data_IF_430803022054
#
_entry.id   IF_430803022054
#
_cell.length_a   1.000
_cell.length_b   1.000
_cell.length_c   1.000
_cell.angle_alpha   90.00
_cell.angle_beta   90.00
_cell.angle_gamma   90.00
#
_symmetry.space_group_name_H-M   'P 1'
#
loop_
_entity.id
_entity.type
_entity.pdbx_description
1 polymer ?
#
# COMPACT_ATOMS: atom_id res chain seq x y z
N UNK A 1 11.46 -37.87 -13.50
CA UNK A 1 12.43 -36.83 -12.81
C UNK A 1 11.09 -35.51 -13.24
N UNK A 2 10.04 -35.21 -12.84
CA UNK A 2 9.62 -33.80 -13.16
C UNK A 2 10.09 -32.61 -12.56
N UNK A 3 11.08 -31.66 -13.75
CA UNK A 3 11.69 -30.97 -12.85
C UNK A 3 9.94 -29.76 -12.75
N UNK A 4 10.02 -29.41 -11.67
CA UNK A 4 8.74 -28.17 -10.84
C UNK A 4 9.34 -27.08 -11.79
N UNK A 5 8.85 -26.60 -12.89
CA UNK A 5 9.02 -25.31 -13.08
C UNK A 5 8.49 -24.22 -12.40
N UNK A 6 9.38 -24.30 -11.76
CA UNK A 6 8.88 -22.83 -10.09
C UNK A 6 8.06 -21.74 -11.42
N UNK A 7 6.87 -21.14 -11.75
CA UNK A 7 6.41 -20.14 -11.97
C UNK A 7 7.41 -19.29 -11.66
N UNK A 8 7.92 -18.13 -12.65
CA UNK A 8 8.84 -17.11 -12.66
C UNK A 8 7.46 -16.09 -12.05
N UNK A 9 7.31 -15.63 -10.78
CA UNK A 9 6.55 -15.14 -10.47
C UNK A 9 6.93 -13.81 -10.96
N UNK A 10 5.56 -13.27 -11.67
CA UNK A 10 5.65 -12.28 -12.61
C UNK A 10 5.37 -11.16 -11.38
N UNK A 11 6.77 -10.60 -11.59
CA UNK A 11 6.79 -9.29 -10.76
C UNK A 11 5.67 -8.09 -11.00
N UNK A 12 4.36 -8.62 -10.01
CA UNK A 12 2.89 -7.67 -10.09
C UNK A 12 3.46 -6.45 -10.41
N UNK A 13 3.28 -5.88 -11.66
CA UNK A 13 3.72 -4.45 -12.19
C UNK A 13 2.48 -3.80 -11.81
N UNK A 14 2.55 -3.06 -11.21
CA UNK A 14 1.27 -2.22 -10.47
C UNK A 14 1.71 -0.89 -11.60
N UNK A 15 0.20 -0.83 -12.92
CA UNK A 15 -0.06 0.57 -13.03
C UNK A 15 -0.36 1.99 -12.21
N UNK A 16 -0.55 1.56 -11.38
CA UNK A 16 -1.07 3.11 -10.15
C UNK A 16 0.00 2.70 -9.25
N UNK A 17 -0.08 3.89 -8.32
CA UNK A 17 0.80 4.11 -6.88
C UNK A 17 0.05 3.50 -5.87
N UNK A 18 -1.01 2.37 -6.10
CA UNK A 18 -1.99 2.33 -4.53
C UNK A 18 -3.29 3.68 -3.86
N UNK A 19 -3.18 4.58 -5.25
CA UNK A 19 -4.21 5.77 -4.21
C UNK A 19 -5.45 5.29 -4.19
N UNK A 20 -5.98 5.29 -3.21
CA UNK A 20 -7.58 5.10 -2.61
C UNK A 20 -8.57 5.96 -2.68
N UNK A 21 -9.89 5.54 -2.86
CA UNK A 21 -10.98 6.70 -3.56
C UNK A 21 -11.53 7.45 -2.62
N UNK A 22 -11.13 6.62 -1.49
CA UNK A 22 -11.50 7.15 -0.49
C UNK A 22 -13.18 7.50 -0.33
N UNK A 23 -13.82 6.84 -0.90
CA UNK A 23 -15.29 6.80 -1.29
C UNK A 23 -16.39 6.02 -0.16
N UNK A 24 -15.58 5.16 0.69
CA UNK A 24 -16.14 4.07 1.84
C UNK A 24 -15.77 5.31 3.27
N UNK A 25 -16.99 5.25 4.08
CA UNK A 25 -16.67 5.73 5.56
C UNK A 25 -15.55 4.62 6.58
N UNK A 26 -15.41 3.36 5.47
CA UNK A 26 -14.46 2.58 6.07
C UNK A 26 -12.82 2.80 5.94
N UNK A 27 -12.98 3.57 4.48
CA UNK A 27 -11.09 4.04 4.50
C UNK A 27 -10.81 5.16 4.80
N UNK A 28 -11.69 6.04 5.63
CA UNK A 28 -11.49 7.26 6.29
C UNK A 28 -10.83 6.73 7.47
N UNK A 29 -9.48 7.34 7.67
CA UNK A 29 -8.66 7.60 8.75
C UNK A 29 -8.06 5.94 8.31
N UNK A 30 -7.99 5.12 7.67
CA UNK A 30 -7.24 4.10 7.12
C UNK A 30 -6.07 4.82 6.67
N UNK A 31 -4.65 3.69 6.68
CA UNK A 31 -3.82 3.53 5.83
C UNK A 31 -3.58 3.20 4.83
N UNK A 32 -2.88 3.62 3.56
CA UNK A 32 -2.90 2.42 2.38
C UNK A 32 -1.51 2.47 1.80
N UNK A 33 -1.05 1.54 1.37
CA UNK A 33 0.33 1.75 1.28
C UNK A 33 0.57 1.72 -0.23
N UNK A 34 1.56 2.66 -0.34
CA UNK A 34 1.91 2.82 -1.61
C UNK A 34 2.70 2.11 -2.20
N UNK A 35 2.54 1.54 -3.46
CA UNK A 35 2.86 0.52 -4.29
C UNK A 35 4.67 0.64 -4.64
N UNK A 36 5.11 1.32 -4.80
CA UNK A 36 6.54 1.90 -5.13
C UNK A 36 7.33 2.24 -4.45
N UNK A 37 6.63 3.19 -3.18
CA UNK A 37 7.36 3.90 -1.94
C UNK A 37 7.23 3.06 -0.73
N UNK A 38 7.99 2.58 0.00
CA UNK A 38 7.71 2.07 1.28
C UNK A 38 7.82 2.88 2.12
N UNK A 39 8.26 3.97 2.37
CA UNK A 39 8.70 5.08 3.15
C UNK A 39 7.15 6.09 2.97
N UNK A 40 6.58 5.57 1.94
CA UNK A 40 5.05 6.45 2.19
C UNK A 40 3.73 5.68 2.24
N UNK A 41 2.50 6.23 2.72
CA UNK A 41 1.24 6.01 2.33
C UNK A 41 0.62 6.84 2.20
N UNK A 42 -0.77 6.26 1.77
CA UNK A 42 -2.29 6.81 1.70
C UNK A 42 -2.94 7.04 2.79
N UNK A 43 -3.66 8.23 2.99
CA UNK A 43 -4.41 8.19 4.24
C UNK A 43 -5.58 9.08 3.64
N UNK A 44 -6.65 8.60 3.77
CA UNK A 44 -8.11 9.47 3.41
C UNK A 44 -8.52 10.47 5.06
N UNK A 45 -8.24 11.39 4.95
CA UNK A 45 -8.71 12.28 6.09
C UNK A 45 -10.03 12.87 5.99
N UNK A 46 -11.00 12.96 4.36
CA UNK A 46 -12.58 12.95 4.59
C UNK A 46 -13.44 12.02 3.69
N UNK A 47 -14.45 11.50 3.70
CA UNK A 47 -15.07 10.71 2.80
C UNK A 47 -15.17 11.26 1.59
N UNK A 48 -14.80 10.82 0.42
CA UNK A 48 -15.08 12.25 -0.98
C UNK A 48 -14.42 12.94 -1.55
N UNK A 49 -13.04 13.02 -0.43
CA UNK A 49 -11.68 13.45 -0.62
C UNK A 49 -10.56 12.68 -1.46
N UNK A 50 -9.89 13.08 -2.03
CA UNK A 50 -8.48 12.64 -2.15
C UNK A 50 -7.83 12.54 -1.51
N UNK A 51 -7.56 10.83 -1.34
CA UNK A 51 -6.34 10.71 -0.53
C UNK A 51 -4.97 11.65 -0.26
N UNK A 52 -4.38 11.34 0.81
CA UNK A 52 -3.26 12.07 0.86
C UNK A 52 -1.58 11.45 1.15
N UNK A 53 -0.84 11.43 0.57
CA UNK A 53 0.58 11.10 0.67
C UNK A 53 0.96 11.21 2.09
N UNK A 54 1.41 10.39 3.06
CA UNK A 54 1.77 10.78 4.18
C UNK A 54 3.39 10.17 3.60
N UNK A 55 4.28 10.22 4.85
CA UNK A 55 5.37 9.47 4.93
C UNK A 55 5.91 9.35 6.58
N UNK A 56 5.90 7.97 6.50
CA UNK A 56 6.66 7.63 8.36
C UNK A 56 7.78 8.30 8.35
N UNK A 57 7.91 8.17 9.26
CA UNK A 57 9.43 8.85 10.21
C UNK A 57 10.57 8.65 9.47
N UNK A 58 11.72 8.69 10.36
CA UNK A 58 13.14 8.40 9.56
C UNK A 58 13.77 6.74 10.40
N UNK A 59 13.63 6.25 9.40
CA UNK A 59 14.35 4.52 9.37
C UNK A 59 12.69 4.01 9.80
N UNK A 60 11.88 4.51 9.41
CA UNK A 60 10.65 3.67 9.30
C UNK A 60 9.70 3.21 7.75
N UNK A 61 9.08 2.11 7.30
CA UNK A 61 8.19 1.57 6.48
C UNK A 61 7.67 1.36 7.17
N UNK A 62 6.45 1.90 5.91
CA UNK A 62 4.87 1.58 5.97
C UNK A 62 4.47 0.10 6.07
N UNK A 63 4.05 -0.68 7.44
CA UNK A 63 3.67 -2.40 7.06
C UNK A 63 2.03 -2.21 7.48
N UNK A 64 1.73 -2.60 5.67
CA UNK A 64 -0.29 -2.59 6.01
C UNK A 64 -0.53 -3.50 6.38
N UNK A 65 0.15 -4.93 7.02
CA UNK A 65 0.00 -5.78 7.56
C UNK A 65 0.17 -5.22 9.01
N UNK A 66 0.29 -4.50 9.43
CA UNK A 66 0.30 -3.35 11.36
C UNK A 66 -0.43 -2.61 10.81
N UNK A 67 -0.78 -1.99 9.90
CA UNK A 67 -1.38 -0.49 9.44
C UNK A 67 -1.00 0.50 10.21
N UNK A 68 0.89 0.28 9.97
CA UNK A 68 1.49 1.16 11.13
C UNK A 68 2.89 1.33 10.57
N UNK A 69 3.92 2.92 10.78
CA UNK A 69 4.93 2.51 10.43
C UNK A 69 5.57 1.43 11.06
N UNK A 70 6.87 0.72 10.74
CA UNK A 70 7.39 0.22 11.69
C UNK A 70 8.95 0.49 10.84
N UNK A 71 9.86 0.03 12.13
CA UNK A 71 11.36 -0.10 11.83
C UNK A 71 11.81 -0.28 10.74
N UNK A 72 12.96 -0.07 9.75
CA UNK A 72 13.41 -0.56 8.28
C UNK A 72 13.86 -2.10 8.87
N UNK A 73 14.24 -2.75 10.07
CA UNK A 73 15.01 -3.75 10.43
C UNK A 73 13.83 -4.86 10.36
N UNK A 74 12.63 -4.78 10.61
CA UNK A 74 11.35 -5.60 11.12
C UNK A 74 10.83 -6.01 9.96
N UNK A 75 11.01 -4.65 8.93
CA UNK A 75 9.95 -4.35 7.60
C UNK A 75 10.40 -5.34 6.69
N UNK A 76 9.77 -6.15 6.56
CA UNK A 76 9.60 -7.10 5.20
C UNK A 76 8.78 -6.58 3.48
N UNK A 77 9.44 -7.06 2.88
CA UNK A 77 8.54 -6.66 1.55
C UNK A 77 7.59 -7.52 1.88
N UNK A 78 5.98 -7.15 1.58
CA UNK A 78 4.46 -7.85 1.04
C UNK A 78 3.87 -7.36 -0.36
N UNK A 79 3.45 -8.07 -0.70
CA UNK A 79 2.49 -7.77 -2.17
C UNK A 79 1.51 -6.85 -1.09
N UNK A 80 1.45 -5.76 -2.33
CA UNK A 80 0.38 -4.86 -1.71
C UNK A 80 -0.86 -5.02 -2.24
N UNK A 81 -1.65 -4.42 -1.45
CA UNK A 81 -3.59 -5.08 -1.33
C UNK A 81 -4.08 -3.83 -2.31
N UNK A 82 -5.03 -4.26 -3.32
CA UNK A 82 -5.75 -3.46 -3.62
C UNK A 82 -6.50 -2.29 -3.11
N UNK A 83 -6.59 -1.15 -2.59
CA UNK A 83 -7.74 -0.47 -1.61
C UNK A 83 -8.88 -0.94 -2.40
N UNK A 84 -10.08 -0.41 -1.34
CA UNK A 84 -11.65 -0.94 -1.79
C UNK A 84 -12.16 -0.08 -3.19
N UNK A 85 -11.52 0.89 -2.91
CA UNK A 85 -12.14 2.19 -3.95
C UNK A 85 -10.39 2.76 -4.44
N UNK A 86 -10.97 3.53 -6.23
CA UNK A 86 -9.89 3.94 -6.64
C UNK A 86 -10.32 5.38 -6.99
N UNK A 87 -9.31 5.86 -6.81
CA UNK A 87 -9.99 7.75 -7.33
C UNK A 87 -10.18 7.81 -8.87
N UNK A 88 -11.36 8.52 -8.63
CA UNK A 88 -11.93 8.80 -9.51
C UNK A 88 -11.53 10.08 -11.05
N UNK A 89 -11.26 9.76 -11.94
CA UNK A 89 -10.53 10.48 -12.60
C UNK A 89 -11.17 11.91 -13.05
#
# INVERSE_FOLDING_TARGET
MATAHLPIQKSKYYDHNGEPGCQGLEEVNRMFRNFWDPTAYWVCEKQGTRARLQRCPQSQLYSEELGRCIHYSDWSWTDPKEPPSRPKC
#
